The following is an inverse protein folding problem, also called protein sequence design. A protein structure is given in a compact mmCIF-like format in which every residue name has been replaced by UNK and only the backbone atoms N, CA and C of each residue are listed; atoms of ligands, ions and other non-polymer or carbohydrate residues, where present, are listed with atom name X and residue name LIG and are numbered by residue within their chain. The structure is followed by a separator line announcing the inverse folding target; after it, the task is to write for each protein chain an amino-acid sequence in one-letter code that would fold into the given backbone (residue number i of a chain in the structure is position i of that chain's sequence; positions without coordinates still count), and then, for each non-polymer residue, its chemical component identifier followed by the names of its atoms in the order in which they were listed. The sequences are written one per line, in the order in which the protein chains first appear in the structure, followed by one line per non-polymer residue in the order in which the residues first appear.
data_IF_260658154852
#
_entry.id   IF_260658154852
#
_cell.length_a   1.000
_cell.length_b   1.000
_cell.length_c   1.000
_cell.angle_alpha   90.00
_cell.angle_beta   90.00
_cell.angle_gamma   90.00
#
_symmetry.space_group_name_H-M   'P 1'
#
loop_
_entity.id
_entity.type
_entity.pdbx_description
1 polymer ?
#
# COMPACT_ATOMS: atom_id res chain seq x y z
N UNK A 1 0.56 -14.32 16.76
CA UNK A 1 0.79 -13.60 15.74
C UNK A 1 0.46 -13.60 14.48
N UNK A 2 -0.17 -13.31 13.32
CA UNK A 2 -0.19 -12.84 12.06
C UNK A 2 1.21 -12.69 11.81
N UNK A 3 2.36 -13.51 11.20
CA UNK A 3 2.46 -13.16 9.98
C UNK A 3 2.56 -13.11 8.54
N UNK A 4 2.52 -11.88 8.47
CA UNK A 4 1.32 -11.24 7.19
C UNK A 4 1.68 -10.33 6.28
N UNK A 5 0.84 -9.93 5.42
CA UNK A 5 0.81 -9.17 4.63
C UNK A 5 -0.58 -7.86 4.17
N UNK A 6 -0.54 -6.76 4.07
CA UNK A 6 -1.53 -6.50 3.75
C UNK A 6 -1.58 -5.37 2.96
N UNK A 7 -2.50 -4.89 2.15
CA UNK A 7 -2.58 -4.21 1.01
C UNK A 7 -3.20 -2.81 2.60
N UNK A 8 -2.66 -1.72 1.93
CA UNK A 8 -2.77 -0.31 2.78
C UNK A 8 -3.31 0.55 1.97
N UNK A 9 -4.45 1.13 2.17
CA UNK A 9 -5.05 2.63 1.29
C UNK A 9 -5.04 3.70 1.96
N UNK A 10 -3.94 4.34 1.50
CA UNK A 10 -3.85 5.67 1.73
C UNK A 10 -4.03 6.90 0.96
N UNK A 11 -4.92 7.67 1.61
CA UNK A 11 -5.83 9.10 0.92
C UNK A 11 -5.10 10.46 1.54
N UNK A 12 -4.15 10.76 -0.07
CA UNK A 12 -3.57 12.31 1.19
C UNK A 12 -4.30 13.37 0.05
N UNK A 13 -4.48 14.56 0.55
CA UNK A 13 -5.42 15.92 0.18
C UNK A 13 -4.40 17.12 0.27
N UNK A 14 -4.65 17.86 -0.49
CA UNK A 14 -3.28 18.55 -1.27
C UNK A 14 -3.05 19.87 0.21
N UNK A 15 -3.59 19.84 1.23
CA UNK A 15 -3.41 20.39 1.95
C UNK A 15 -2.29 19.72 3.21
N UNK A 16 -1.88 18.45 2.67
CA UNK A 16 -1.21 17.62 2.90
C UNK A 16 -1.60 16.67 4.33
N UNK A 17 -2.87 16.83 4.56
CA UNK A 17 -3.77 16.18 5.57
C UNK A 17 -3.40 14.51 4.69
N UNK A 18 -3.14 13.31 5.34
CA UNK A 18 -3.40 11.98 5.10
C UNK A 18 -4.40 10.66 6.10
N UNK A 19 -5.67 11.06 5.23
CA UNK A 19 -6.37 9.60 6.08
C UNK A 19 -5.94 8.47 5.50
N UNK A 20 -5.25 7.70 6.54
CA UNK A 20 -5.05 6.30 6.31
C UNK A 20 -6.55 5.38 6.59
N UNK A 21 -6.64 4.84 5.58
CA UNK A 21 -8.17 4.52 5.37
C UNK A 21 -7.86 3.01 6.20
N UNK A 22 -8.57 3.22 7.45
CA UNK A 22 -9.11 1.94 7.97
C UNK A 22 -8.54 0.44 8.00
N UNK A 23 -7.76 0.03 8.17
CA UNK A 23 -7.45 -1.28 7.62
C UNK A 23 -8.47 -2.92 8.09
N UNK A 24 -9.84 -1.85 8.15
CA UNK A 24 -10.83 -3.16 8.35
C UNK A 24 -11.77 -3.18 7.20
N UNK A 25 -11.26 -2.36 5.82
CA UNK A 25 -11.77 -2.74 4.84
C UNK A 25 -10.54 -3.95 4.15
N UNK A 26 -9.93 -4.31 4.50
CA UNK A 26 -8.91 -5.07 3.78
C UNK A 26 -8.95 -6.44 4.74
N UNK A 27 -10.16 -7.25 4.48
CA UNK A 27 -10.65 -8.49 5.21
C UNK A 27 -9.18 -9.41 4.89
N UNK A 28 -8.72 -9.39 4.16
CA UNK A 28 -7.55 -10.40 3.90
C UNK A 28 -5.90 -9.99 4.09
N UNK A 29 -5.89 -11.11 4.56
CA UNK A 29 -3.98 -11.05 5.39
C UNK A 29 -3.64 -11.59 4.44
N UNK A 30 -2.21 -12.64 3.19
CA UNK A 30 -1.57 -12.44 2.67
C UNK A 30 -0.39 -12.98 3.53
N UNK A 31 -0.32 -14.36 3.03
CA UNK A 31 1.02 -15.20 3.44
C UNK A 31 2.13 -14.47 2.69
N UNK A 32 2.21 -14.05 1.89
CA UNK A 32 3.33 -13.68 1.16
C UNK A 32 3.51 -12.18 0.85
N UNK A 33 4.43 -11.68 0.47
CA UNK A 33 4.43 -10.26 -0.49
C UNK A 33 4.57 -10.58 -1.93
N UNK A 34 4.60 -11.38 -2.26
CA UNK A 34 3.97 -12.10 -3.60
C UNK A 34 3.60 -12.39 -3.97
N UNK A 35 2.04 -12.51 -3.04
CA UNK A 35 0.61 -12.83 -3.12
C UNK A 35 -0.13 -11.63 -3.17
N UNK A 36 0.40 -10.82 -1.95
CA UNK A 36 -0.21 -9.39 -2.18
C UNK A 36 0.22 -8.61 -3.02
N UNK A 37 1.43 -8.33 -3.60
CA UNK A 37 1.76 -6.96 -4.59
C UNK A 37 1.10 -8.09 -6.29
N UNK A 38 0.65 -9.04 -5.65
CA UNK A 38 -0.06 -9.72 -7.63
C UNK A 38 -1.41 -9.22 -7.32
N UNK A 39 -2.34 -8.91 -5.81
CA UNK A 39 -3.87 -8.19 -6.20
C UNK A 39 -3.79 -6.91 -6.33
N UNK A 40 -2.14 -6.33 -6.33
CA UNK A 40 -2.01 -4.58 -7.01
C UNK A 40 -1.47 -4.71 -8.14
N UNK A 41 -0.90 -5.42 -8.73
CA UNK A 41 -0.46 -5.98 -10.08
C UNK A 41 -1.45 -5.61 -11.33
N UNK A 42 -2.85 -5.69 -11.14
CA UNK A 42 -3.79 -5.85 -11.77
C UNK A 42 -3.89 -4.24 -11.93
N UNK A 43 -3.90 -3.75 -10.97
CA UNK A 43 -3.71 -2.25 -10.87
C UNK A 43 -2.42 -1.49 -12.19
N UNK A 44 -1.42 -2.15 -12.17
CA UNK A 44 -0.13 -2.13 -13.16
C UNK A 44 0.13 -1.73 -14.31
N UNK A 45 -1.62 -2.63 -14.86
CA UNK A 45 -2.32 -2.66 -16.35
C UNK A 45 -3.23 -1.47 -16.32
N UNK A 46 -3.37 -0.67 -15.31
CA UNK A 46 -4.20 0.85 -15.58
C UNK A 46 -3.44 2.29 -15.68
N UNK A 47 -3.52 2.32 -17.12
CA UNK A 47 -2.78 3.81 -17.05
C UNK A 47 -3.14 4.88 -16.18
N UNK A 48 -4.12 4.97 -15.66
CA UNK A 48 -4.39 5.92 -14.48
C UNK A 48 -3.65 6.18 -13.10
N UNK A 49 -2.81 4.68 -12.79
CA UNK A 49 -2.10 4.27 -11.83
C UNK A 49 -0.35 4.52 -11.95
N UNK A 50 0.01 5.64 -11.44
CA UNK A 50 1.67 5.99 -11.07
C UNK A 50 1.76 5.02 -10.24
N UNK A 51 2.97 4.11 -10.55
CA UNK A 51 3.81 3.19 -9.82
C UNK A 51 4.97 3.85 -9.34
N UNK A 52 5.56 3.72 -8.56
CA UNK A 52 6.73 4.20 -7.53
C UNK A 52 7.04 3.27 -6.65
N UNK A 53 8.62 3.13 -6.96
CA UNK A 53 9.08 2.13 -5.99
C UNK A 53 10.02 3.33 -5.00
N UNK A 54 10.26 2.92 -3.65
CA UNK A 54 11.01 3.19 -2.65
C UNK A 54 12.05 2.49 -1.67
N UNK A 55 13.36 2.65 -1.38
CA UNK A 55 13.50 1.66 -0.60
C UNK A 55 13.69 1.99 1.02
N UNK A 56 13.27 1.59 2.13
CA UNK A 56 13.38 1.49 3.44
C UNK A 56 14.77 1.85 3.68
N UNK A 57 14.91 2.18 5.18
CA UNK A 57 16.77 2.43 5.34
C UNK A 57 17.28 1.08 5.80
N UNK A 58 16.49 0.30 5.58
CA UNK A 58 16.79 -1.14 5.89
C UNK A 58 16.98 -1.92 4.28
N UNK A 59 17.21 -1.82 3.06
CA UNK A 59 16.91 -1.82 2.18
C UNK A 59 15.42 -2.38 1.77
N UNK A 60 14.83 -2.69 2.39
CA UNK A 60 13.26 -3.28 1.81
C UNK A 60 13.07 -2.20 0.74
N UNK A 61 12.18 -2.84 0.19
CA UNK A 61 12.09 -2.08 -1.20
C UNK A 61 10.15 -2.64 -0.95
N UNK A 62 9.55 -1.26 -1.11
CA UNK A 62 8.40 -0.51 -1.32
C UNK A 62 7.71 -0.34 -2.14
N UNK A 63 6.69 -0.92 -3.02
CA UNK A 63 5.91 -0.47 -4.08
C UNK A 63 4.56 0.44 -4.03
N UNK A 64 4.64 1.23 -4.26
CA UNK A 64 3.59 2.03 -4.30
C UNK A 64 2.55 2.66 -5.50
N UNK A 65 1.18 2.42 -5.35
CA UNK A 65 0.60 2.56 -6.18
C UNK A 65 -0.54 3.77 -6.32
N UNK A 66 -0.34 5.00 -7.33
CA UNK A 66 -1.11 6.06 -6.92
C UNK A 66 -1.75 6.08 -8.03
N UNK A 67 -3.05 6.56 -7.36
CA UNK A 67 -3.86 7.36 -8.56
C UNK A 67 -4.64 9.18 -8.15
N UNK A 68 -4.70 9.97 -8.72
CA UNK A 68 -5.25 11.58 -8.92
C UNK A 68 -6.69 10.91 -8.92
N UNK A 69 -7.35 11.47 -7.73
CA UNK A 69 -8.77 11.18 -7.65
C UNK A 69 -9.62 12.70 -7.69
N UNK A 70 -9.76 13.89 -8.64
CA UNK A 70 -9.58 14.90 -8.17
C UNK A 70 -8.70 16.11 -7.41
N UNK A 71 -9.16 16.14 -6.43
CA UNK A 71 -8.33 16.78 -5.36
C UNK A 71 -7.34 16.39 -4.67
N UNK A 72 -7.76 14.86 -4.34
CA UNK A 72 -6.98 13.60 -3.61
C UNK A 72 -6.43 12.54 -3.87
N UNK A 73 -4.95 12.26 -3.83
CA UNK A 73 -4.33 11.43 -4.10
C UNK A 73 -4.59 9.91 -3.73
N UNK A 74 -5.26 8.89 -3.96
CA UNK A 74 -5.18 7.53 -3.91
C UNK A 74 -3.53 6.55 -3.94
N UNK A 75 -3.25 6.60 -2.79
CA UNK A 75 -1.89 5.45 -2.77
C UNK A 75 -2.08 3.77 -1.95
N UNK A 76 -1.96 3.12 -2.59
CA UNK A 76 -2.02 1.53 -2.31
C UNK A 76 -0.62 1.41 -2.40
N UNK A 77 -0.57 0.28 -1.43
CA UNK A 77 1.16 -0.01 -1.41
C UNK A 77 0.96 -1.32 -0.26
N UNK A 78 1.59 -2.71 -0.80
CA UNK A 78 2.03 -3.83 0.20
C UNK A 78 2.82 -3.38 1.33
N UNK A 79 2.15 -3.62 2.62
CA UNK A 79 2.61 -3.65 3.65
C UNK A 79 2.71 -4.73 4.48
N UNK A 80 4.01 -5.31 5.21
CA UNK A 80 4.27 -6.40 6.49
C UNK A 80 3.97 -5.95 7.29
N UNK A 81 2.81 -6.94 8.14
CA UNK A 81 2.49 -7.26 9.49
C UNK A 81 3.43 -7.39 10.06
N UNK A 82 4.76 -6.64 10.74
CA UNK A 82 5.54 -7.19 11.63
C UNK A 82 4.73 -6.57 13.02
N UNK A 83 4.71 -7.38 13.89
CA UNK A 83 4.77 -7.22 15.52
C UNK A 83 6.01 -5.84 15.86
N UNK A 84 5.68 -4.32 16.50
CA UNK A 84 6.65 -3.62 16.93
C UNK A 84 7.67 -4.53 17.63
N UNK A 85 8.78 -5.09 17.55
CA UNK A 85 9.81 -5.39 18.50
C UNK A 85 9.71 -4.67 19.80
N UNK A 86 8.90 -5.39 21.06
CA UNK A 86 8.76 -5.21 22.33
C UNK A 86 10.38 -5.60 22.89
#
# INVERSE_FOLDING_TARGET
MLEGFIIIMLLSYPNGDISAVNASYNTEVFRSRAACERELNELERDPDYEISIMYGLDGEEQIFYSVEMGDQRLTLTCMNLKAPDG
#
